data_IF_215663781923
#
_entry.id   IF_215663781923
#
_cell.length_a   1.000
_cell.length_b   1.000
_cell.length_c   1.000
_cell.angle_alpha   90.00
_cell.angle_beta   90.00
_cell.angle_gamma   90.00
#
_symmetry.space_group_name_H-M   'P 1'
#
loop_
_entity.id
_entity.type
_entity.pdbx_description
1 polymer ?
#
# COMPACT_ATOMS: atom_id res chain seq x y z
N UNK A 1 3.31 -6.74 -14.57
CA UNK A 1 4.94 -6.47 -13.11
C UNK A 1 5.10 -7.81 -12.59
N UNK A 2 5.71 -8.98 -12.58
CA UNK A 2 5.12 -10.02 -11.68
C UNK A 2 6.75 -10.01 -10.78
N UNK A 3 6.55 -9.71 -9.29
CA UNK A 3 7.41 -9.86 -7.85
C UNK A 3 7.18 -11.24 -7.30
N UNK A 4 8.01 -12.31 -7.29
CA UNK A 4 7.69 -12.74 -5.91
C UNK A 4 5.98 -13.98 -6.28
N UNK A 5 5.63 -14.11 -8.23
CA UNK A 5 4.45 -14.39 -8.27
C UNK A 5 4.68 -15.71 -8.47
N UNK A 6 4.80 -16.62 -8.08
CA UNK A 6 5.34 -18.24 -7.44
C UNK A 6 4.85 -18.73 -6.33
N UNK A 7 3.47 -18.22 -6.03
CA UNK A 7 2.54 -18.63 -4.82
C UNK A 7 3.12 -20.47 -4.68
N UNK A 8 3.72 -21.23 -5.30
CA UNK A 8 4.26 -22.37 -4.52
C UNK A 8 5.36 -22.74 -4.06
N UNK A 9 6.21 -21.31 -4.29
CA UNK A 9 7.68 -21.15 -3.58
C UNK A 9 7.82 -20.21 -2.38
N UNK A 10 8.14 -20.24 -1.53
CA UNK A 10 8.45 -19.80 -0.42
C UNK A 10 9.60 -18.36 -0.90
N UNK A 11 8.62 -16.97 -0.57
CA UNK A 11 9.57 -15.75 -0.76
C UNK A 11 9.70 -15.32 0.75
N UNK A 12 11.20 -14.76 0.48
CA UNK A 12 11.73 -13.98 2.17
C UNK A 12 11.99 -12.63 1.80
N UNK A 13 11.62 -11.27 1.81
CA UNK A 13 11.93 -10.03 1.04
C UNK A 13 12.24 -9.39 2.53
N UNK A 14 13.96 -9.12 2.65
CA UNK A 14 14.87 -7.81 3.70
C UNK A 14 14.37 -6.49 2.85
N UNK A 15 12.84 -5.87 3.49
CA UNK A 15 12.29 -4.85 2.81
C UNK A 15 13.76 -3.19 3.60
N UNK A 16 13.89 -3.45 4.35
CA UNK A 16 14.96 -2.57 4.81
C UNK A 16 15.54 -2.23 4.22
N UNK A 17 16.65 -3.13 3.32
CA UNK A 17 17.44 -3.36 2.00
C UNK A 17 17.23 -3.03 1.07
N UNK A 18 16.24 -2.93 0.83
CA UNK A 18 15.15 -2.76 -0.57
C UNK A 18 15.60 -1.33 -1.07
N UNK A 19 15.33 -0.82 -1.75
CA UNK A 19 15.70 0.95 -2.42
C UNK A 19 14.03 1.18 -2.35
N UNK A 20 14.03 2.51 -1.98
CA UNK A 20 12.65 2.96 -2.31
C UNK A 20 12.45 3.31 -3.82
N UNK A 21 11.05 2.87 -4.76
CA UNK A 21 11.00 3.40 -5.70
C UNK A 21 9.92 4.06 -5.98
N UNK A 22 10.16 5.15 -6.60
CA UNK A 22 8.77 6.35 -6.47
C UNK A 22 7.04 5.66 -7.33
N UNK A 23 6.17 5.61 -6.53
CA UNK A 23 5.04 5.63 -7.02
C UNK A 23 4.05 7.04 -8.14
N UNK A 24 3.06 6.57 -8.61
CA UNK A 24 2.95 7.25 -9.82
C UNK A 24 2.16 8.64 -8.98
N UNK A 25 2.09 8.43 -7.81
CA UNK A 25 1.66 9.72 -6.84
C UNK A 25 2.93 10.28 -6.11
N UNK A 26 2.55 11.89 -6.33
CA UNK A 26 3.83 12.70 -6.23
C UNK A 26 3.87 12.59 -4.28
N UNK A 27 4.91 12.50 -3.83
CA UNK A 27 5.45 12.37 -2.19
C UNK A 27 4.86 10.76 -1.45
N UNK A 28 4.45 9.87 -2.97
CA UNK A 28 4.62 8.32 -2.14
C UNK A 28 5.39 7.52 -3.11
N UNK A 29 6.06 6.82 -2.23
CA UNK A 29 7.34 6.10 -2.17
C UNK A 29 6.59 4.38 -2.31
N UNK A 30 7.22 3.80 -2.50
CA UNK A 30 7.08 2.01 -2.72
C UNK A 30 8.16 1.30 -2.22
N UNK A 31 8.35 0.06 -1.19
CA UNK A 31 9.21 -1.22 -2.05
C UNK A 31 7.90 -2.63 -1.75
N UNK A 32 7.78 -3.16 -3.33
CA UNK A 32 6.61 -4.09 -3.42
C UNK A 32 7.81 -5.42 -3.12
N UNK A 33 6.68 -6.22 -2.29
CA UNK A 33 6.75 -7.13 -1.73
C UNK A 33 6.82 -8.26 -2.97
N UNK A 34 5.45 -8.91 -3.16
CA UNK A 34 4.65 -9.44 -4.01
C UNK A 34 3.82 -8.72 -4.88
N UNK A 35 4.04 -8.85 -6.18
CA UNK A 35 2.72 -8.37 -7.41
C UNK A 35 2.31 -9.78 -8.63
N UNK A 36 1.35 -9.62 -8.59
CA UNK A 36 1.01 -10.37 -9.80
C UNK A 36 0.18 -9.66 -10.56
N UNK A 37 0.02 -9.56 -12.17
CA UNK A 37 -1.06 -9.11 -12.77
C UNK A 37 -0.73 -7.21 -13.40
N UNK A 38 -1.64 -6.96 -14.57
CA UNK A 38 -1.12 -5.64 -14.77
C UNK A 38 -1.98 -5.17 -14.71
N UNK A 39 -3.18 -4.88 -14.73
CA UNK A 39 -4.03 -3.55 -14.51
C UNK A 39 -5.11 -3.97 -13.20
N UNK A 40 -5.30 -4.88 -12.87
CA UNK A 40 -5.81 -5.35 -11.24
C UNK A 40 -5.06 -6.25 -10.80
N UNK A 41 -3.94 -5.73 -10.25
CA UNK A 41 -2.66 -6.87 -9.49
C UNK A 41 -2.87 -7.19 -8.03
N UNK A 42 -3.24 -8.19 -7.70
CA UNK A 42 -2.56 -8.49 -6.69
C UNK A 42 -1.53 -7.98 -5.83
N UNK A 43 -1.52 -7.50 -4.61
CA UNK A 43 0.24 -6.64 -4.45
C UNK A 43 0.15 -6.90 -3.25
N UNK A 44 1.27 -7.05 -1.98
CA UNK A 44 2.00 -6.77 -0.45
C UNK A 44 3.03 -5.71 -1.11
N UNK A 45 2.44 -4.65 -0.78
CA UNK A 45 3.71 -3.61 -0.73
C UNK A 45 3.55 -2.39 0.41
N UNK A 46 5.29 -1.96 0.77
CA UNK A 46 5.25 -1.51 1.59
C UNK A 46 5.06 0.22 1.21
N UNK A 47 4.34 1.10 1.51
CA UNK A 47 4.34 2.52 1.21
C UNK A 47 4.51 3.38 2.11
N UNK A 48 5.89 4.20 2.07
CA UNK A 48 5.53 5.50 2.40
C UNK A 48 4.90 6.51 2.05
N UNK A 49 4.12 7.48 2.61
CA UNK A 49 4.00 9.02 1.59
C UNK A 49 4.49 10.18 2.75
N UNK A 50 5.15 10.81 2.08
CA UNK A 50 5.93 12.22 2.84
C UNK A 50 4.44 12.91 3.92
N UNK A 51 5.00 13.81 4.48
CA UNK A 51 4.47 14.57 5.03
C UNK A 51 3.03 15.48 3.87
N UNK A 52 1.71 15.70 4.25
CA UNK A 52 0.73 16.32 3.09
C UNK A 52 0.56 15.42 2.14
N UNK A 53 1.19 14.34 1.38
CA UNK A 53 1.40 13.76 0.68
C UNK A 53 -0.35 13.21 0.67
N UNK A 54 -1.34 12.93 -0.41
CA UNK A 54 -2.52 12.49 -1.04
C UNK A 54 -2.28 11.58 -2.00
N UNK A 55 -2.96 10.81 -1.76
CA UNK A 55 -3.71 10.18 -3.16
C UNK A 55 -5.16 11.02 -3.44
N UNK A 56 -5.22 10.67 -4.71
CA UNK A 56 -6.87 11.15 -5.63
C UNK A 56 -7.87 10.35 -4.96
N UNK A 57 -9.30 10.49 -4.60
CA UNK A 57 -10.02 9.56 -4.25
C UNK A 57 -10.23 8.36 -5.18
N UNK A 58 -10.21 7.07 -4.57
CA UNK A 58 -10.57 5.99 -5.30
C UNK A 58 -10.40 4.96 -4.90
N UNK A 59 -11.20 4.10 -5.32
CA UNK A 59 -12.49 2.76 -4.95
C UNK A 59 -11.23 1.56 -5.03
N UNK A 60 -11.24 0.64 -3.85
CA UNK A 60 -11.06 -0.77 -3.95
C UNK A 60 -11.92 -1.64 -4.65
N UNK A 61 -11.43 -2.16 -5.81
CA UNK A 61 -12.56 -3.61 -6.32
C UNK A 61 -12.43 -4.44 -5.79
N UNK A 62 -11.18 -4.66 -5.25
CA UNK A 62 -10.18 -6.36 -4.94
C UNK A 62 -10.42 -5.88 -2.94
N UNK A 63 -10.63 -4.85 -2.50
CA UNK A 63 -10.43 -4.24 -1.36
C UNK A 63 -9.04 -4.21 -0.44
N UNK A 64 -8.79 -3.77 0.19
CA UNK A 64 -7.72 -3.36 0.69
C UNK A 64 -6.89 -3.45 2.22
N UNK A 65 -6.13 -4.14 2.83
CA UNK A 65 -5.42 -4.25 4.03
C UNK A 65 -4.17 -3.76 4.02
N UNK A 66 -4.43 -2.88 5.29
CA UNK A 66 -3.45 -2.43 5.78
C UNK A 66 -2.78 -2.50 7.13
N UNK A 67 -1.58 -2.15 7.58
CA UNK A 67 -1.04 -1.65 8.79
C UNK A 67 0.01 -0.38 8.81
N UNK A 68 -0.53 0.23 9.83
CA UNK A 68 0.35 1.55 10.25
C UNK A 68 1.81 1.35 10.65
N UNK A 69 2.90 1.36 10.04
CA UNK A 69 4.21 1.08 10.66
C UNK A 69 4.77 1.73 11.48
N UNK A 70 4.59 3.03 10.63
CA UNK A 70 5.06 4.71 11.20
C UNK A 70 3.88 5.14 11.04
N UNK A 71 4.12 6.61 11.92
CA UNK A 71 3.49 7.80 11.73
C UNK A 71 1.89 7.88 12.19
N UNK A 72 1.18 8.88 11.20
CA UNK A 72 -0.44 8.64 11.02
C UNK A 72 -1.30 8.49 9.72
N UNK A 73 -1.69 7.27 9.39
CA UNK A 73 -2.18 7.55 8.24
C UNK A 73 -3.79 7.83 8.22
N UNK A 74 -4.40 8.71 7.22
CA UNK A 74 -5.62 9.42 6.90
C UNK A 74 -6.65 9.51 6.05
N UNK A 75 -7.82 9.25 6.34
CA UNK A 75 -8.76 9.55 5.25
C UNK A 75 -10.00 10.36 5.95
N UNK A 76 -11.20 9.96 4.93
CA UNK A 76 -12.59 10.91 5.61
C UNK A 76 -13.24 10.71 6.89
N UNK A 77 -12.67 9.61 6.79
CA UNK A 77 -13.18 8.29 8.52
C UNK A 77 -12.29 8.78 9.98
N UNK A 78 -10.75 9.72 9.62
CA UNK A 78 -10.29 9.92 10.60
C UNK A 78 -8.88 9.82 10.89
N UNK A 79 -8.48 9.44 11.84
CA UNK A 79 -6.75 9.07 11.67
C UNK A 79 -6.35 7.52 12.33
N UNK A 80 -5.35 7.00 11.62
CA UNK A 80 -4.81 5.65 11.87
C UNK A 80 -3.79 6.01 12.16
N UNK A 81 -3.75 6.12 13.75
CA UNK A 81 -1.76 5.99 14.17
C UNK A 81 -1.20 4.75 14.24
N UNK A 82 -0.13 5.17 14.22
CA UNK A 82 1.14 3.86 14.49
C UNK A 82 0.25 2.63 14.78
N UNK A 83 0.35 1.20 14.44
CA UNK A 83 -0.29 0.18 14.85
C UNK A 83 -1.62 -0.51 14.54
N UNK A 84 -2.23 0.90 13.94
CA UNK A 84 -4.07 0.42 13.48
C UNK A 84 -3.83 -0.53 12.11
N UNK A 85 -4.82 -1.22 12.27
CA UNK A 85 -5.33 -2.52 11.02
C UNK A 85 -6.52 -2.14 10.75
N UNK A 86 -6.26 -2.01 9.38
CA UNK A 86 -7.56 -1.49 8.69
C UNK A 86 -7.80 -2.55 7.77
N UNK A 87 -9.21 -3.07 7.66
CA UNK A 87 -9.79 -3.22 6.24
C UNK A 87 -10.85 -3.11 5.74
N UNK A 88 -10.62 -2.31 4.40
CA UNK A 88 -11.26 -1.93 3.55
C UNK A 88 -11.81 -2.84 2.29
N UNK A 89 -13.23 -3.07 2.74
CA UNK A 89 -13.94 -4.04 1.55
C UNK A 89 -14.06 -4.17 0.33
N UNK A 90 -13.86 -4.95 -0.54
CA UNK A 90 -14.40 -5.01 -2.04
C UNK A 90 -15.30 -3.78 -2.70
N UNK A 91 -15.02 -3.00 -3.24
CA UNK A 91 -16.22 -1.57 -3.61
C UNK A 91 -15.93 0.10 -2.24
N UNK A 92 -15.44 -0.14 -1.26
CA UNK A 92 -15.01 0.73 -0.51
C UNK A 92 -13.97 2.03 -1.58
N UNK A 93 -14.77 3.29 -0.94
CA UNK A 93 -13.75 4.20 -1.49
C UNK A 93 -13.80 5.39 -0.49
N UNK A 94 -12.01 5.76 -0.60
CA UNK A 94 -11.53 6.57 0.58
C UNK A 94 -10.42 7.67 -0.40
N UNK A 95 -10.14 8.89 0.14
CA UNK A 95 -9.38 9.78 -0.28
C UNK A 95 -7.94 9.44 1.07
N UNK A 96 -6.92 8.57 0.72
CA UNK A 96 -5.83 8.53 1.67
C UNK A 96 -5.36 9.94 1.95
N UNK A 97 -4.03 10.13 3.42
CA UNK A 97 -3.47 11.12 2.94
C UNK A 97 -2.66 10.66 3.85
N UNK A 98 -1.23 11.36 4.89
CA UNK A 98 -0.44 11.45 5.75
C UNK A 98 -0.58 12.63 6.05
#
# INVERSE_FOLDING_TARGET
MRINADFSQRAAVFFDQTPWVASPAAGVDRKMLDRIGDEVPRATTIVRFAPGSSFAPHTHDGGEEFLVLDGVFQDESGDFPKGSYVRNPPTSRHQPSA
#
